data_IF_546436683526
#
_entry.id   IF_546436683526
#
_cell.length_a   1.000
_cell.length_b   1.000
_cell.length_c   1.000
_cell.angle_alpha   90.00
_cell.angle_beta   90.00
_cell.angle_gamma   90.00
#
_symmetry.space_group_name_H-M   'P 1'
#
loop_
_entity.id
_entity.type
_entity.pdbx_description
1 polymer ?
#
# COMPACT_ATOMS: atom_id res chain seq x y z
N UNK A 1 -40.54 -44.08 -67.14
CA UNK A 1 -41.92 -44.38 -65.78
C UNK A 1 -40.14 -43.96 -64.58
N UNK A 2 -40.50 -43.49 -63.51
CA UNK A 2 -39.44 -43.75 -62.29
C UNK A 2 -38.21 -42.69 -62.29
N UNK A 3 -38.01 -41.61 -61.41
CA UNK A 3 -37.39 -40.82 -61.04
C UNK A 3 -36.10 -41.79 -60.00
N UNK A 4 -34.80 -40.96 -59.83
CA UNK A 4 -34.04 -41.47 -58.46
C UNK A 4 -34.03 -40.13 -57.63
N UNK A 5 -33.84 -40.49 -56.48
CA UNK A 5 -34.09 -40.07 -55.43
C UNK A 5 -33.84 -38.78 -54.98
N UNK A 6 -34.14 -38.11 -53.87
CA UNK A 6 -33.39 -36.77 -53.41
C UNK A 6 -33.16 -37.60 -52.44
N UNK A 7 -31.94 -36.78 -51.93
CA UNK A 7 -30.78 -36.67 -51.08
C UNK A 7 -30.85 -35.22 -50.17
N UNK A 8 -31.42 -35.04 -49.61
CA UNK A 8 -31.31 -34.00 -48.72
C UNK A 8 -29.92 -32.95 -48.65
N UNK A 9 -29.78 -32.37 -49.03
CA UNK A 9 -28.38 -30.96 -48.86
C UNK A 9 -29.53 -30.20 -47.11
N UNK A 10 -28.90 -30.20 -46.52
CA UNK A 10 -29.08 -29.28 -45.54
C UNK A 10 -28.34 -28.08 -45.32
N UNK A 11 -28.24 -26.99 -46.13
CA UNK A 11 -27.61 -26.30 -45.97
C UNK A 11 -27.94 -25.49 -44.28
N UNK A 12 -27.00 -25.11 -43.71
CA UNK A 12 -27.44 -24.87 -42.24
C UNK A 12 -27.14 -23.24 -42.74
N UNK A 13 -28.75 -22.52 -42.42
CA UNK A 13 -28.63 -21.16 -42.31
C UNK A 13 -27.80 -20.18 -41.81
N UNK A 14 -26.65 -19.74 -42.24
CA UNK A 14 -25.98 -18.34 -41.92
C UNK A 14 -26.90 -16.85 -41.20
N UNK A 15 -27.00 -17.52 -40.04
CA UNK A 15 -28.09 -15.98 -39.44
C UNK A 15 -26.91 -15.20 -39.48
N UNK A 16 -26.95 -13.79 -39.57
CA UNK A 16 -26.40 -13.19 -39.07
C UNK A 16 -25.88 -12.78 -37.81
N UNK A 17 -25.65 -13.00 -37.08
CA UNK A 17 -24.99 -13.26 -35.79
C UNK A 17 -24.77 -11.87 -36.04
N UNK A 18 -26.00 -10.37 -35.55
CA UNK A 18 -25.38 -9.25 -35.53
C UNK A 18 -23.69 -8.95 -34.75
N UNK A 19 -23.01 -8.73 -35.06
CA UNK A 19 -21.62 -7.36 -34.66
C UNK A 19 -22.60 -6.94 -33.45
N UNK A 20 -22.57 -7.20 -32.30
CA UNK A 20 -22.20 -6.03 -31.35
C UNK A 20 -20.91 -5.47 -31.71
N UNK A 21 -21.25 -4.14 -33.02
CA UNK A 21 -20.57 -3.42 -32.76
C UNK A 21 -20.21 -3.31 -31.15
N UNK A 22 -18.49 -3.72 -30.98
CA UNK A 22 -18.26 -2.54 -29.93
C UNK A 22 -17.93 -1.71 -30.27
N UNK A 23 -18.77 -0.93 -30.28
CA UNK A 23 -18.91 0.63 -29.77
C UNK A 23 -17.70 1.07 -28.70
N UNK A 24 -16.40 1.32 -29.78
CA UNK A 24 -15.33 2.25 -29.20
C UNK A 24 -16.07 2.85 -27.98
N UNK A 25 -16.04 2.27 -26.73
CA UNK A 25 -16.21 3.22 -25.64
C UNK A 25 -14.94 4.07 -26.02
N UNK A 26 -15.58 5.48 -26.71
CA UNK A 26 -15.01 6.75 -27.28
C UNK A 26 -14.14 7.11 -25.75
N UNK A 27 -12.63 6.79 -26.07
CA UNK A 27 -11.71 6.96 -24.67
C UNK A 27 -11.93 7.63 -23.70
N UNK A 28 -12.82 7.65 -22.68
CA UNK A 28 -12.96 8.23 -21.38
C UNK A 28 -11.93 8.23 -20.57
N UNK A 29 -10.70 9.39 -20.86
CA UNK A 29 -9.18 9.82 -20.40
C UNK A 29 -9.44 9.12 -18.97
N UNK A 30 -8.88 7.98 -18.87
CA UNK A 30 -9.02 7.41 -16.97
C UNK A 30 -8.52 8.49 -16.15
N UNK A 31 -9.09 9.57 -15.86
CA UNK A 31 -9.05 10.51 -14.99
C UNK A 31 -8.58 10.09 -13.36
N UNK A 32 -9.09 8.74 -13.21
CA UNK A 32 -8.39 7.87 -11.69
C UNK A 32 -6.89 8.11 -11.69
N UNK A 33 -6.24 8.02 -13.06
CA UNK A 33 -4.82 7.62 -12.61
C UNK A 33 -4.22 8.73 -12.63
N UNK A 34 -4.32 10.09 -12.33
CA UNK A 34 -4.76 11.24 -11.64
C UNK A 34 -4.21 11.32 -9.97
N UNK A 35 -4.89 10.54 -9.51
CA UNK A 35 -4.70 10.56 -8.36
C UNK A 35 -3.52 10.26 -7.31
N UNK A 36 -3.08 11.37 -6.97
CA UNK A 36 -1.51 11.03 -6.06
C UNK A 36 -1.82 10.60 -4.24
N UNK A 37 -0.68 10.05 -3.90
CA UNK A 37 -1.07 9.44 -2.79
C UNK A 37 0.20 10.41 -1.83
N UNK A 38 -0.11 10.47 -0.50
CA UNK A 38 0.79 11.36 -0.26
C UNK A 38 0.99 10.76 1.54
N UNK A 39 1.86 10.34 2.02
CA UNK A 39 2.31 10.14 3.63
C UNK A 39 2.35 11.51 3.78
N UNK A 40 1.97 12.26 5.30
CA UNK A 40 2.21 12.98 6.30
C UNK A 40 3.38 13.85 5.89
N UNK A 41 4.57 12.93 5.69
CA UNK A 41 5.70 13.70 5.49
C UNK A 41 6.53 13.87 4.07
N UNK A 42 5.53 13.37 2.97
CA UNK A 42 6.39 13.31 1.49
C UNK A 42 5.16 14.14 0.66
N UNK A 43 5.84 15.02 -0.48
CA UNK A 43 4.61 14.99 -1.39
C UNK A 43 4.80 13.91 -2.75
N UNK A 44 3.83 13.07 -2.43
CA UNK A 44 3.04 12.52 -3.71
C UNK A 44 3.71 11.34 -4.46
N UNK A 45 3.39 10.09 -4.54
CA UNK A 45 3.61 8.99 -5.03
C UNK A 45 2.31 9.54 -5.97
N UNK A 46 2.43 9.02 -7.40
CA UNK A 46 1.67 8.42 -8.13
C UNK A 46 1.17 7.31 -8.23
N UNK A 47 1.30 6.37 -7.42
CA UNK A 47 1.16 4.78 -7.38
C UNK A 47 0.68 4.38 -5.87
N UNK A 48 -0.29 3.54 -5.58
CA UNK A 48 -0.27 2.58 -4.47
C UNK A 48 0.96 1.98 -4.05
N UNK A 49 1.60 1.92 -4.61
CA UNK A 49 3.07 1.49 -4.16
C UNK A 49 3.46 1.91 -2.63
N UNK A 50 3.27 3.45 -2.45
CA UNK A 50 3.34 3.81 -0.87
C UNK A 50 2.78 2.68 -0.01
N UNK A 51 1.74 1.96 -0.05
CA UNK A 51 1.22 1.18 0.66
C UNK A 51 1.61 -0.26 0.76
N UNK A 52 2.49 -0.69 -0.36
CA UNK A 52 3.31 -1.94 -0.11
C UNK A 52 4.55 -2.71 1.27
N UNK A 53 4.40 -1.05 1.73
CA UNK A 53 4.96 -1.57 3.24
C UNK A 53 4.01 -0.64 4.51
N UNK A 54 4.25 -0.95 5.89
CA UNK A 54 3.14 0.26 6.03
C UNK A 54 3.25 -0.44 7.90
N UNK A 55 3.00 0.26 8.41
CA UNK A 55 3.02 0.09 10.18
C UNK A 55 1.21 0.05 10.64
N UNK A 56 0.94 0.10 11.90
CA UNK A 56 -0.15 0.47 12.78
C UNK A 56 -0.29 2.10 13.04
N UNK A 57 -1.20 2.82 12.36
CA UNK A 57 -1.40 4.21 12.39
C UNK A 57 -0.67 4.75 10.80
N UNK A 58 0.09 4.07 9.86
CA UNK A 58 0.68 4.60 8.45
C UNK A 58 -0.63 4.65 7.79
N UNK A 59 -0.38 6.85 7.96
CA UNK A 59 -1.76 6.82 6.75
C UNK A 59 -1.64 7.53 5.36
N UNK A 60 -1.99 7.45 4.14
CA UNK A 60 -1.68 8.28 2.98
C UNK A 60 -3.22 9.27 2.34
N UNK A 61 -2.81 10.25 2.55
CA UNK A 61 -3.99 11.05 1.55
C UNK A 61 -3.73 10.86 0.52
N UNK A 62 -5.33 11.23 -0.07
CA UNK A 62 -5.17 10.80 -1.57
C UNK A 62 -5.99 12.45 -2.16
N UNK A 63 -5.14 12.93 -2.99
CA UNK A 63 -5.27 13.92 -3.49
C UNK A 63 -5.35 14.31 -4.97
N UNK A 64 -6.02 14.83 -5.53
CA UNK A 64 -5.98 15.05 -7.37
C UNK A 64 -5.95 16.64 -7.92
N UNK A 65 -5.37 17.07 -8.50
CA UNK A 65 -5.75 18.50 -8.88
C UNK A 65 -6.04 18.85 -10.38
N UNK A 66 -6.59 17.01 -11.04
CA UNK A 66 -7.44 17.75 -12.01
C UNK A 66 -8.68 18.65 -11.83
N UNK A 67 -9.44 19.13 -12.78
CA UNK A 67 -10.51 19.59 -12.56
C UNK A 67 -11.72 18.96 -13.19
N UNK A 68 -11.12 17.34 -13.90
CA UNK A 68 -12.13 16.74 -14.12
C UNK A 68 -12.15 15.54 -13.42
N UNK A 69 -11.80 15.52 -11.87
CA UNK A 69 -11.26 14.68 -11.32
C UNK A 69 -11.56 15.47 -9.76
N UNK A 70 -13.39 15.35 -8.71
CA UNK A 70 -13.33 15.67 -7.31
C UNK A 70 -13.70 14.29 -6.87
N UNK A 71 -12.62 14.14 -6.06
CA UNK A 71 -13.05 13.13 -5.22
C UNK A 71 -14.03 13.04 -4.41
N UNK A 72 -15.17 14.12 -4.15
CA UNK A 72 -16.18 13.91 -3.25
C UNK A 72 -17.11 13.02 -4.22
N UNK A 73 -16.73 12.81 -5.99
CA UNK A 73 -17.79 11.98 -6.58
C UNK A 73 -17.44 10.39 -6.43
N UNK A 74 -16.12 10.07 -5.54
CA UNK A 74 -15.02 8.83 -5.54
C UNK A 74 -16.38 8.06 -4.71
N UNK A 75 -15.90 6.95 -4.63
CA UNK A 75 -16.27 5.77 -3.56
C UNK A 75 -14.76 5.05 -3.48
N UNK A 76 -15.17 4.14 -2.50
CA UNK A 76 -13.96 3.69 -2.04
C UNK A 76 -13.78 2.46 -1.48
N UNK A 77 -13.69 1.07 -1.95
CA UNK A 77 -13.98 -0.38 -1.43
C UNK A 77 -12.56 -0.74 -1.09
N UNK A 78 -12.16 -1.01 -0.41
CA UNK A 78 -10.77 -2.19 0.06
C UNK A 78 -11.31 -3.63 0.29
N UNK A 79 -10.51 -4.52 -0.23
CA UNK A 79 -10.63 -6.13 0.21
C UNK A 79 -10.32 -6.41 1.63
N UNK A 80 -9.83 -5.70 2.35
CA UNK A 80 -9.22 -6.19 3.92
C UNK A 80 -9.90 -5.17 4.55
N UNK A 81 -9.86 -5.23 5.70
CA UNK A 81 -10.83 -4.71 6.89
C UNK A 81 -9.02 -4.08 7.61
N UNK A 82 -8.01 -4.52 7.54
CA UNK A 82 -6.59 -3.69 7.82
C UNK A 82 -6.21 -2.42 7.55
N UNK A 83 -7.21 -2.39 6.25
CA UNK A 83 -6.46 -0.87 5.83
C UNK A 83 -8.30 -0.24 6.05
N UNK A 84 -8.52 1.01 6.03
CA UNK A 84 -9.85 1.94 6.66
C UNK A 84 -9.38 3.11 5.22
N UNK A 85 -11.01 3.20 4.80
CA UNK A 85 -10.86 4.31 4.41
C UNK A 85 -11.78 5.46 4.74
N UNK A 86 -11.00 7.04 5.62
CA UNK A 86 -11.64 7.60 6.22
C UNK A 86 -12.43 8.39 5.51
N UNK A 87 -13.72 9.32 5.88
CA UNK A 87 -14.19 9.98 4.77
C UNK A 87 -13.78 11.47 4.54
N UNK A 88 -14.09 11.38 3.68
CA UNK A 88 -13.41 13.45 2.76
C UNK A 88 -13.49 14.44 3.75
N UNK A 89 -12.27 14.90 3.95
CA UNK A 89 -11.60 16.11 4.46
C UNK A 89 -11.06 16.83 3.54
N UNK A 90 -11.80 18.37 3.35
CA UNK A 90 -11.68 19.25 2.47
C UNK A 90 -10.93 18.76 1.12
N UNK A 91 -11.53 17.83 0.17
CA UNK A 91 -11.46 16.72 -0.81
C UNK A 91 -10.19 16.34 -0.78
N UNK A 92 -9.88 15.60 0.22
CA UNK A 92 -9.02 14.74 0.30
C UNK A 92 -9.51 13.76 0.96
N UNK A 93 -8.89 11.94 0.42
CA UNK A 93 -9.10 11.17 1.23
C UNK A 93 -8.51 10.56 1.84
N UNK A 94 -8.05 10.05 3.61
CA UNK A 94 -7.18 9.13 3.84
C UNK A 94 -7.57 7.79 3.61
N UNK A 95 -6.48 6.96 3.54
CA UNK A 95 -6.29 5.57 3.52
C UNK A 95 -5.21 5.33 5.21
N UNK A 96 -6.09 4.66 5.62
CA UNK A 96 -4.92 4.54 7.44
C UNK A 96 -4.32 3.03 7.21
N UNK A 97 -3.97 2.46 7.58
CA UNK A 97 -3.34 0.78 8.33
C UNK A 97 -4.02 0.80 9.33
N UNK A 98 -5.12 0.07 10.44
CA UNK A 98 -5.46 0.34 11.52
C UNK A 98 -4.62 -1.58 12.41
N UNK A 99 -4.51 -2.54 11.42
CA UNK A 99 -3.64 -3.53 12.05
C UNK A 99 -3.26 -4.30 11.26
N UNK A 100 -1.99 -4.94 11.78
CA UNK A 100 -1.15 -6.08 10.81
C UNK A 100 -2.28 -6.73 10.16
N UNK A 101 -1.90 -6.86 8.47
CA UNK A 101 -1.97 -7.65 8.17
C UNK A 101 -1.96 -9.25 8.69
N UNK A 102 -2.44 -10.28 8.62
CA UNK A 102 -2.39 -11.84 8.39
C UNK A 102 -1.59 -11.76 6.97
N UNK A 103 -0.86 -13.26 7.01
CA UNK A 103 -0.21 -13.36 5.81
C UNK A 103 -0.58 -13.85 4.63
N UNK A 104 -1.72 -13.90 4.51
CA UNK A 104 -2.54 -14.37 3.42
C UNK A 104 -3.61 -13.23 3.30
N UNK A 105 -3.25 -12.13 3.99
CA UNK A 105 -4.10 -10.94 3.43
C UNK A 105 -3.26 -9.51 3.45
N UNK A 106 -2.62 -10.22 2.91
CA UNK A 106 -0.86 -9.39 2.18
C UNK A 106 -1.49 -9.15 1.17
N UNK A 107 -2.04 -9.91 0.30
CA UNK A 107 -2.55 -9.27 -1.16
C UNK A 107 -3.80 -8.41 -0.77
N UNK A 108 -4.17 -7.52 -1.37
CA UNK A 108 -5.28 -6.17 -0.96
C UNK A 108 -5.43 -5.46 -2.50
N UNK A 109 -6.67 -5.10 -2.56
CA UNK A 109 -7.37 -4.29 -3.81
C UNK A 109 -8.02 -3.09 -2.88
N UNK A 110 -7.77 -1.83 -3.62
CA UNK A 110 -8.19 -0.82 -3.27
C UNK A 110 -9.09 -0.91 -4.48
N UNK A 111 -10.10 -0.21 -4.67
CA UNK A 111 -11.17 0.03 -6.12
C UNK A 111 -12.01 1.33 -5.66
N UNK A 112 -11.85 1.92 -6.73
CA UNK A 112 -11.82 3.25 -6.15
C UNK A 112 -12.98 3.38 -7.64
N UNK A 113 -14.77 3.91 -7.28
CA UNK A 113 -15.49 3.61 -8.23
C UNK A 113 -15.79 5.51 -8.64
N UNK A 114 -16.29 5.77 -9.66
CA UNK A 114 -16.61 7.34 -9.79
C UNK A 114 -18.05 7.16 -10.00
N UNK A 115 -19.16 7.63 -9.01
CA UNK A 115 -20.55 7.52 -9.54
C UNK A 115 -21.11 8.68 -10.42
N UNK A 116 -20.11 9.58 -10.80
CA UNK A 116 -21.05 10.62 -12.01
C UNK A 116 -20.65 9.86 -13.22
N UNK A 117 -18.95 9.28 -13.79
CA UNK A 117 -19.48 8.18 -14.85
C UNK A 117 -19.23 7.02 -15.06
N UNK A 118 -19.67 6.38 -13.75
CA UNK A 118 -19.20 4.78 -13.65
C UNK A 118 -18.58 4.15 -14.11
N UNK A 119 -17.09 4.55 -14.04
CA UNK A 119 -15.71 4.32 -14.28
C UNK A 119 -15.27 3.79 -13.01
N UNK A 120 -14.54 2.85 -12.87
CA UNK A 120 -13.98 1.79 -11.93
C UNK A 120 -12.74 1.21 -12.41
N UNK A 121 -11.72 1.34 -11.17
CA UNK A 121 -10.08 1.39 -11.22
C UNK A 121 -10.11 0.63 -10.07
N UNK A 122 -9.49 -0.63 -10.25
CA UNK A 122 -8.66 -1.20 -9.18
C UNK A 122 -7.34 -1.01 -9.23
N UNK A 123 -6.92 -0.51 -7.53
CA UNK A 123 -5.61 -1.07 -7.16
C UNK A 123 -4.79 -1.97 -6.62
N UNK A 124 -4.43 -3.04 -7.49
CA UNK A 124 -3.99 -4.52 -6.68
C UNK A 124 -2.67 -4.04 -6.16
N UNK A 125 -2.50 -4.40 -4.92
CA UNK A 125 -1.08 -4.21 -3.94
C UNK A 125 -0.42 -4.85 -3.35
N UNK A 126 0.54 -5.22 -2.79
CA UNK A 126 1.16 -6.55 -1.99
C UNK A 126 2.07 -5.85 -0.53
N UNK A 127 1.19 -6.14 0.47
CA UNK A 127 3.15 -5.40 1.77
C UNK A 127 3.49 -6.32 1.74
N UNK A 128 5.23 -6.17 1.45
CA UNK A 128 6.00 -6.45 1.78
C UNK A 128 6.32 -6.33 3.13
N UNK A 129 6.46 -4.90 3.47
CA UNK A 129 7.19 -4.71 4.56
C UNK A 129 6.33 -4.59 5.96
N UNK A 130 6.39 -4.81 6.99
CA UNK A 130 5.16 -4.64 7.91
C UNK A 130 6.43 -4.04 9.32
N UNK A 131 6.26 -2.42 9.34
CA UNK A 131 6.71 -2.22 10.70
C UNK A 131 6.38 -2.82 12.40
N UNK A 132 6.76 -2.83 13.25
CA UNK A 132 6.47 -3.19 14.84
C UNK A 132 7.45 -2.52 15.83
N UNK A 133 6.59 -2.46 16.87
CA UNK A 133 7.73 -1.73 17.66
C UNK A 133 6.92 -1.41 18.96
N UNK A 134 7.13 -1.05 20.08
CA UNK A 134 6.57 -0.74 21.36
C UNK A 134 7.23 0.58 21.95
N UNK A 135 8.10 1.43 20.94
CA UNK A 135 8.69 2.76 21.12
C UNK A 135 9.87 2.87 22.02
N UNK A 136 10.69 1.26 22.38
CA UNK A 136 11.75 1.10 23.26
C UNK A 136 12.99 1.94 22.46
N UNK A 137 14.11 2.38 23.27
CA UNK A 137 15.52 3.15 22.83
C UNK A 137 16.19 1.87 23.64
N UNK A 138 17.20 1.35 22.50
CA UNK A 138 17.83 0.31 22.97
C UNK A 138 19.36 0.72 23.23
N UNK A 139 20.06 0.43 23.75
CA UNK A 139 21.47 0.78 24.35
C UNK A 139 22.69 0.85 23.22
N UNK A 140 22.48 -0.78 22.47
CA UNK A 140 23.78 -1.25 21.78
C UNK A 140 22.52 -2.25 20.80
N UNK A 141 23.01 -2.56 19.42
CA UNK A 141 22.75 -3.47 18.16
C UNK A 141 22.30 -4.57 19.11
N UNK A 142 22.68 -5.51 19.79
CA UNK A 142 22.24 -6.36 20.39
C UNK A 142 21.23 -6.89 21.34
N UNK A 143 20.58 -5.53 22.21
CA UNK A 143 19.58 -5.76 22.53
C UNK A 143 18.59 -4.92 21.50
N UNK A 144 18.90 -4.31 20.62
CA UNK A 144 18.19 -3.59 19.66
C UNK A 144 17.18 -5.16 19.10
N UNK A 145 18.41 -6.39 18.63
CA UNK A 145 18.15 -7.63 18.02
C UNK A 145 17.34 -8.52 18.93
N UNK A 146 17.59 -8.74 19.83
CA UNK A 146 16.68 -9.76 21.06
C UNK A 146 15.28 -8.98 21.64
N UNK A 147 15.69 -7.53 21.63
CA UNK A 147 13.86 -6.74 21.23
C UNK A 147 13.14 -7.21 19.98
N UNK A 148 13.81 -7.03 19.00
CA UNK A 148 13.34 -7.08 17.97
C UNK A 148 12.81 -8.53 17.32
N UNK A 149 13.65 -9.91 18.14
CA UNK A 149 13.44 -11.24 18.10
C UNK A 149 11.70 -11.12 19.27
N UNK A 150 11.85 -10.85 20.01
CA UNK A 150 11.00 -11.33 21.07
C UNK A 150 9.62 -9.93 20.82
N UNK A 151 9.73 -9.16 19.67
CA UNK A 151 8.72 -8.83 19.01
C UNK A 151 7.96 -10.10 17.43
N UNK A 152 8.89 -10.29 17.33
CA UNK A 152 8.40 -11.90 16.30
C UNK A 152 8.84 -11.18 15.03
N UNK A 153 10.04 -10.14 15.18
CA UNK A 153 10.76 -9.48 13.96
C UNK A 153 12.07 -10.01 13.88
N UNK A 154 12.94 -8.69 13.27
CA UNK A 154 14.05 -8.75 12.76
C UNK A 154 14.49 -6.84 12.88
N UNK A 155 15.62 -6.43 13.20
CA UNK A 155 16.23 -5.19 12.55
C UNK A 155 16.36 -5.39 11.06
N UNK A 156 15.93 -3.78 10.56
CA UNK A 156 15.68 -3.38 9.20
C UNK A 156 17.35 -3.33 8.81
N UNK A 157 17.73 -3.86 7.51
CA UNK A 157 18.84 -3.66 6.80
C UNK A 157 19.02 -2.22 6.81
N UNK A 158 19.78 -1.78 6.21
CA UNK A 158 20.06 -0.12 6.16
C UNK A 158 19.42 0.42 4.49
N UNK A 159 19.53 -0.96 3.69
CA UNK A 159 19.03 -0.43 2.57
C UNK A 159 17.05 0.14 2.87
N UNK A 160 16.57 -1.28 3.48
CA UNK A 160 15.34 -1.54 3.65
C UNK A 160 14.85 -0.42 4.76
N UNK A 161 15.82 0.54 5.51
CA UNK A 161 15.14 0.85 6.35
C UNK A 161 15.42 2.68 5.56
N UNK A 162 16.39 2.78 4.43
CA UNK A 162 16.34 3.81 3.85
C UNK A 162 15.18 3.79 2.64
N UNK A 163 14.50 2.63 2.55
CA UNK A 163 13.51 2.67 1.28
C UNK A 163 12.10 2.82 2.25
N UNK A 164 12.39 2.73 3.34
CA UNK A 164 10.98 2.93 4.53
C UNK A 164 11.30 4.56 5.11
N UNK A 165 12.11 4.98 5.17
CA UNK A 165 12.22 6.55 5.40
C UNK A 165 12.20 7.09 4.36
N UNK A 166 12.56 7.07 3.20
CA UNK A 166 11.78 7.98 1.83
C UNK A 166 10.12 7.75 1.91
N UNK A 167 9.89 6.13 2.06
CA UNK A 167 7.81 6.41 2.22
C UNK A 167 7.43 6.86 2.72
N UNK A 168 8.05 6.87 4.25
CA UNK A 168 6.72 7.52 5.18
C UNK A 168 7.02 8.59 6.24
N UNK A 169 8.79 8.84 6.02
CA UNK A 169 9.46 9.54 6.54
C UNK A 169 9.98 10.97 5.99
N UNK A 170 10.33 10.27 4.63
CA UNK A 170 10.83 11.61 3.90
C UNK A 170 11.91 12.62 5.05
N UNK A 171 12.11 13.93 4.61
CA UNK A 171 13.27 14.98 5.01
C UNK A 171 11.96 15.86 6.18
N UNK A 172 11.05 14.81 6.75
CA UNK A 172 10.25 15.72 8.07
C UNK A 172 11.05 15.94 8.91
N UNK A 173 10.42 17.00 10.09
CA UNK A 173 10.79 17.42 11.50
C UNK A 173 9.36 17.15 12.06
N UNK A 174 10.02 17.37 13.21
CA UNK A 174 8.74 17.12 14.31
C UNK A 174 8.55 15.92 15.02
N UNK A 175 7.71 15.12 15.70
CA UNK A 175 7.15 14.17 16.64
C UNK A 175 6.85 13.21 15.46
N UNK A 176 6.91 12.06 15.88
CA UNK A 176 6.51 10.90 15.07
C UNK A 176 5.11 10.30 15.34
N UNK A 177 4.75 10.57 16.65
CA UNK A 177 3.17 10.54 17.15
C UNK A 177 2.22 11.70 16.49
N UNK A 178 2.94 12.86 16.32
CA UNK A 178 2.12 13.86 15.98
C UNK A 178 2.00 13.53 14.29
N UNK A 179 2.51 13.16 13.56
CA UNK A 179 2.64 12.60 12.13
C UNK A 179 1.45 11.49 12.06
N UNK A 180 1.54 10.69 12.80
CA UNK A 180 1.40 9.22 12.68
C UNK A 180 0.85 9.02 14.61
N UNK A 181 -0.50 9.82 14.54
CA UNK A 181 -1.25 9.33 15.85
C UNK A 181 -1.95 8.50 16.37
N UNK A 182 -1.92 7.20 15.32
CA UNK A 182 -1.92 6.02 15.20
C UNK A 182 -1.19 4.86 15.76
N UNK A 183 0.38 5.39 15.45
CA UNK A 183 1.19 4.72 15.56
C UNK A 183 2.22 3.97 17.17
N UNK A 184 2.18 3.11 17.07
CA UNK A 184 1.80 2.28 18.78
C UNK A 184 3.90 1.93 18.72
N UNK A 185 4.64 1.95 17.39
CA UNK A 185 5.39 1.57 17.48
C UNK A 185 6.88 2.94 17.65
N UNK A 186 6.21 3.85 17.99
CA UNK A 186 7.00 5.43 18.20
C UNK A 186 6.63 5.37 20.23
N UNK A 187 7.59 6.13 20.64
CA UNK A 187 7.16 6.96 22.36
C UNK A 187 7.03 7.97 22.07
N UNK A 188 6.85 8.73 22.90
CA UNK A 188 5.99 9.56 22.76
C UNK A 188 7.00 10.71 22.66
N UNK A 189 8.24 10.94 22.86
CA UNK A 189 9.14 11.89 22.35
C UNK A 189 10.11 11.52 20.94
N UNK A 190 9.92 10.39 20.57
CA UNK A 190 10.93 10.17 18.91
C UNK A 190 10.58 11.42 18.10
N UNK A 191 11.24 11.49 17.27
CA UNK A 191 11.02 12.89 16.57
C UNK A 191 11.76 12.40 14.66
N UNK A 192 11.27 12.83 13.66
CA UNK A 192 11.83 12.56 12.73
C UNK A 192 13.25 12.63 12.51
N UNK A 193 13.97 13.64 12.78
CA UNK A 193 15.48 13.81 13.10
C UNK A 193 16.10 12.47 13.54
N UNK A 194 15.23 11.84 14.97
CA UNK A 194 15.95 10.67 15.57
C UNK A 194 16.53 9.48 14.90
N UNK A 195 17.52 8.92 15.78
CA UNK A 195 18.73 8.03 15.33
C UNK A 195 17.63 6.31 15.49
N UNK A 196 17.83 5.70 14.68
CA UNK A 196 17.64 4.06 14.94
C UNK A 196 18.58 3.20 14.68
N UNK A 197 18.43 1.95 14.89
CA UNK A 197 19.27 0.69 15.45
C UNK A 197 19.20 0.14 13.82
N UNK A 198 20.01 -0.16 13.31
CA UNK A 198 19.82 -1.18 11.66
C UNK A 198 20.78 -2.50 12.08
N UNK A 199 20.32 -3.52 11.04
CA UNK A 199 20.41 -4.48 11.12
C UNK A 199 22.28 -4.54 11.08
N UNK A 200 23.15 -3.58 10.33
CA UNK A 200 24.43 -3.78 10.08
C UNK A 200 25.21 -3.31 11.65
N UNK A 201 24.55 -2.87 12.78
CA UNK A 201 25.25 -2.24 14.22
C UNK A 201 25.76 -0.94 13.95
N UNK A 202 24.66 -0.22 13.57
CA UNK A 202 24.92 0.72 13.34
C UNK A 202 23.86 1.64 13.47
N UNK A 203 24.01 3.00 13.63
CA UNK A 203 22.24 3.60 13.56
C UNK A 203 22.45 4.26 12.79
N UNK A 204 21.09 5.19 12.27
CA UNK A 204 21.53 5.97 11.38
C UNK A 204 19.83 6.80 11.61
N UNK A 205 20.02 7.93 10.92
CA UNK A 205 18.96 9.10 10.80
C UNK A 205 17.60 8.39 10.62
N UNK A 206 16.67 8.54 11.13
CA UNK A 206 14.87 8.40 10.65
C UNK A 206 14.88 9.37 9.51
N UNK A 207 15.21 10.46 9.18
CA UNK A 207 14.60 11.49 7.94
C UNK A 207 16.00 10.99 6.81
N UNK A 208 16.91 10.52 7.05
CA UNK A 208 18.07 10.35 5.97
C UNK A 208 18.27 9.48 5.74
N UNK A 209 18.53 8.26 6.56
CA UNK A 209 19.32 6.52 6.77
C UNK A 209 20.65 6.88 6.63
N UNK A 210 21.49 8.23 6.78
CA UNK A 210 22.52 8.41 6.99
C UNK A 210 23.01 8.07 8.22
N UNK A 211 24.24 7.70 8.03
CA UNK A 211 24.89 6.71 9.49
C UNK A 211 24.71 7.94 10.09
N UNK A 212 24.15 7.82 11.98
CA UNK A 212 24.07 9.05 12.85
C UNK A 212 25.79 8.11 14.15
N UNK A 213 25.78 9.08 14.83
CA UNK A 213 26.88 8.70 15.99
C UNK A 213 26.13 8.64 17.35
N UNK A 214 25.07 9.10 17.15
CA UNK A 214 23.79 8.70 18.36
C UNK A 214 23.74 7.61 18.87
N UNK A 215 24.27 7.37 20.28
CA UNK A 215 24.12 5.86 20.87
C UNK A 215 22.83 5.71 21.89
N UNK A 216 22.39 4.93 22.23
CA UNK A 216 21.24 4.47 23.11
C UNK A 216 20.02 5.18 22.25
N UNK A 217 19.40 4.39 20.90
CA UNK A 217 18.67 4.79 19.94
C UNK A 217 17.36 4.11 20.08
N UNK A 218 16.41 4.63 19.16
CA UNK A 218 15.00 3.92 18.90
C UNK A 218 15.46 3.06 18.03
N UNK A 219 14.62 1.80 18.54
CA UNK A 219 14.58 0.33 17.83
C UNK A 219 13.30 0.47 16.61
N UNK A 220 13.46 -0.22 15.82
CA UNK A 220 12.12 -0.69 14.08
C UNK A 220 12.57 -2.15 13.85
N UNK A 221 11.42 -2.81 14.10
CA UNK A 221 11.37 -4.05 13.73
C UNK A 221 10.47 -4.13 12.16
N UNK A 222 11.65 -4.66 11.73
CA UNK A 222 10.27 -5.90 10.35
C UNK A 222 10.00 -6.80 11.12
N UNK A 223 8.47 -7.35 10.91
CA UNK A 223 7.60 -8.58 11.42
C UNK A 223 8.07 -9.55 10.10
N UNK A 224 8.05 -10.80 10.56
CA UNK A 224 8.41 -11.91 10.05
C UNK A 224 7.10 -12.64 9.63
N UNK A 225 6.93 -12.49 8.26
CA UNK A 225 5.61 -13.10 8.16
C UNK A 225 6.15 -14.81 7.81
N UNK A 226 5.28 -15.60 7.98
CA UNK A 226 5.59 -17.16 7.44
C UNK A 226 5.64 -17.45 5.85
N UNK A 227 6.69 -18.05 5.82
CA UNK A 227 6.87 -18.13 4.47
C UNK A 227 5.70 -19.01 3.77
N UNK A 228 5.18 -18.37 2.43
CA UNK A 228 3.87 -19.23 1.94
C UNK A 228 4.39 -20.01 1.75
N UNK A 229 4.05 -21.17 2.38
CA UNK A 229 4.23 -22.27 1.85
C UNK A 229 3.59 -22.64 0.50
N UNK A 230 4.20 -23.25 -0.52
CA UNK A 230 3.99 -23.54 -1.27
C UNK A 230 3.61 -24.70 -1.51
N UNK A 231 2.47 -24.99 -1.63
CA UNK A 231 1.98 -26.24 -1.66
C UNK A 231 2.49 -26.72 -3.08
N UNK A 232 3.35 -27.76 -2.53
CA UNK A 232 3.76 -28.76 -3.71
C UNK A 232 2.29 -29.76 -4.09
N UNK A 233 1.90 -29.58 -5.38
CA UNK A 233 0.70 -29.99 -5.90
C UNK A 233 1.54 -31.28 -6.66
N UNK A 234 1.57 -32.23 -5.76
CA UNK A 234 1.88 -33.77 -6.30
C UNK A 234 0.31 -34.19 -7.21
#
# INVERSE_FOLDING_TARGET
MKAPMLVSAVLPLMLPFGVFANEKAAGAADYLKKISFHSPSMPGYRTADILTSGFVGASVTMSSNSKFLNLNDLTFRVSRNWLEVKPHHEGRVTLRMVRQPKADERATTLVIHNRKTGQSQAFSFYVKTWLTGDGVIDANTSQARKHCERLGGKLLTTQAFRDLSRQWFGLSSGYLREMYPGATLFNAQAQAGDSFWVNEGKSVYLHTGIKSHTRTVNTLCQHQYPALHQETRG
#
